data_IF_264590643406
#
_entry.id   IF_264590643406
#
_cell.length_a   1.000
_cell.length_b   1.000
_cell.length_c   1.000
_cell.angle_alpha   90.00
_cell.angle_beta   90.00
_cell.angle_gamma   90.00
#
_symmetry.space_group_name_H-M   'P 1'
#
loop_
_entity.id
_entity.type
_entity.pdbx_description
1 polymer ?
#
# COMPACT_ATOMS: atom_id res chain seq x y z
N UNK A 1 11.43 -13.85 14.47
CA UNK A 1 9.80 -13.77 14.04
C UNK A 1 10.62 -13.03 12.48
N UNK A 2 10.86 -14.17 11.43
CA UNK A 2 11.02 -13.46 9.85
C UNK A 2 9.80 -12.49 9.45
N UNK A 3 9.83 -11.40 9.93
CA UNK A 3 8.84 -10.18 8.44
C UNK A 3 9.79 -10.38 7.28
N UNK A 4 9.38 -11.12 6.55
CA UNK A 4 10.02 -11.33 5.10
C UNK A 4 9.58 -10.21 4.35
N UNK A 5 10.57 -9.36 3.27
CA UNK A 5 10.56 -8.63 2.06
C UNK A 5 9.00 -8.11 1.70
N UNK A 6 8.34 -7.85 2.38
CA UNK A 6 7.22 -6.81 2.37
C UNK A 6 7.17 -5.51 3.12
N UNK A 7 5.99 -4.76 2.62
CA UNK A 7 5.33 -3.44 3.55
C UNK A 7 4.25 -4.03 3.68
N UNK A 8 3.38 -3.47 5.24
CA UNK A 8 2.21 -3.64 5.40
C UNK A 8 1.83 -2.26 5.73
N UNK A 9 0.27 -1.99 4.97
CA UNK A 9 -0.22 -0.90 5.04
C UNK A 9 -1.50 -0.88 6.08
N UNK A 10 -1.36 -0.52 7.07
CA UNK A 10 -2.26 -0.42 8.23
C UNK A 10 -3.38 0.54 7.56
N UNK A 11 -4.91 0.60 7.66
CA UNK A 11 -5.74 1.86 7.46
C UNK A 11 -7.18 0.88 8.10
N UNK A 12 -8.22 2.08 7.52
CA UNK A 12 -9.59 1.46 8.62
C UNK A 12 -10.48 1.63 6.61
N UNK A 13 -11.18 0.74 6.28
CA UNK A 13 -12.61 0.38 5.45
C UNK A 13 -13.34 1.77 5.42
N UNK A 14 -13.20 2.68 3.87
CA UNK A 14 -14.20 3.49 3.95
C UNK A 14 -14.87 3.54 2.93
N UNK A 15 -14.86 2.17 1.92
CA UNK A 15 -15.86 2.00 1.13
C UNK A 15 -15.76 0.60 0.29
N UNK A 16 -16.37 0.15 -0.98
CA UNK A 16 -16.13 -0.60 -1.87
C UNK A 16 -16.43 -0.21 -3.21
N UNK A 17 -15.68 -0.49 -4.34
CA UNK A 17 -15.97 0.25 -5.34
C UNK A 17 -15.66 -1.03 -6.93
N UNK A 18 -16.05 -1.45 -7.63
CA UNK A 18 -15.44 -2.43 -8.83
C UNK A 18 -14.63 -3.52 -8.27
N UNK A 19 -14.95 -3.94 -7.29
CA UNK A 19 -14.16 -5.50 -7.09
C UNK A 19 -13.02 -5.25 -5.97
N UNK A 20 -12.75 -3.87 -5.48
CA UNK A 20 -11.79 -3.05 -4.69
C UNK A 20 -12.23 -2.65 -3.37
N UNK A 21 -11.72 -2.83 -2.27
CA UNK A 21 -12.33 -1.89 -1.05
C UNK A 21 -11.20 -0.91 -1.02
N UNK A 22 -11.52 0.18 -0.54
CA UNK A 22 -11.38 1.47 -0.19
C UNK A 22 -11.00 1.79 1.42
N UNK A 23 -9.62 2.28 1.40
CA UNK A 23 -9.46 2.27 3.08
C UNK A 23 -8.77 3.91 3.24
N UNK A 24 -8.98 4.48 4.21
CA UNK A 24 -8.31 5.67 4.79
C UNK A 24 -6.80 4.99 5.61
N UNK A 25 -5.78 5.44 4.91
CA UNK A 25 -4.68 5.34 6.03
C UNK A 25 -4.19 6.37 6.75
N UNK A 26 -3.71 6.01 8.14
CA UNK A 26 -3.05 7.12 8.78
C UNK A 26 -2.12 7.96 8.10
N UNK A 27 -2.56 9.71 8.21
CA UNK A 27 -1.59 10.93 7.34
C UNK A 27 -2.78 11.04 5.68
N UNK A 28 -3.43 10.26 5.81
CA UNK A 28 -5.02 10.97 5.08
C UNK A 28 -5.08 10.97 3.70
N UNK A 29 -3.95 9.61 3.46
CA UNK A 29 -4.26 9.38 2.08
C UNK A 29 -5.15 8.22 1.88
N UNK A 30 -6.13 8.18 0.93
CA UNK A 30 -6.98 7.25 0.41
C UNK A 30 -6.53 5.77 -0.56
N UNK A 31 -6.45 5.03 -0.28
CA UNK A 31 -5.96 3.75 -1.05
C UNK A 31 -6.89 2.45 -1.18
N UNK A 32 -6.50 1.72 -2.34
CA UNK A 32 -7.20 0.87 -2.88
C UNK A 32 -6.55 -0.31 -2.88
N UNK A 33 -7.23 -1.64 -2.70
CA UNK A 33 -6.65 -2.42 -3.22
C UNK A 33 -7.86 -4.19 -3.33
N UNK A 34 -7.91 -4.93 -4.19
CA UNK A 34 -8.24 -6.45 -4.60
C UNK A 34 -8.93 -7.14 -3.17
N UNK A 35 -10.52 -7.39 -3.08
CA UNK A 35 -10.76 -7.68 -1.98
C UNK A 35 -12.61 -7.38 -2.05
N UNK A 36 -13.26 -7.60 -1.13
CA UNK A 36 -14.45 -7.74 -0.84
C UNK A 36 -15.34 -7.74 0.27
N UNK A 37 -16.32 -7.38 0.67
CA UNK A 37 -17.28 -8.02 1.80
C UNK A 37 -16.28 -7.43 3.13
N UNK A 38 -15.64 -6.23 3.09
CA UNK A 38 -15.45 -5.44 4.72
C UNK A 38 -16.35 -4.48 4.72
N UNK A 39 -16.73 -4.45 5.90
CA UNK A 39 -17.32 -3.57 6.76
C UNK A 39 -17.07 -2.20 6.72
N UNK A 40 -17.50 -1.02 6.46
CA UNK A 40 -16.98 0.39 6.90
C UNK A 40 -16.77 0.73 8.29
N UNK A 41 -15.34 1.14 8.59
CA UNK A 41 -14.72 1.38 9.49
C UNK A 41 -14.54 0.04 10.27
N UNK A 42 -13.90 -0.78 9.70
CA UNK A 42 -13.36 -2.19 9.96
C UNK A 42 -11.90 -2.07 9.48
N UNK A 43 -10.79 -2.72 10.71
CA UNK A 43 -9.58 -2.15 10.35
C UNK A 43 -8.82 -3.09 9.26
N UNK A 44 -7.97 -2.95 8.38
CA UNK A 44 -7.97 -3.55 7.06
C UNK A 44 -6.06 -3.46 7.43
N UNK A 45 -5.50 -4.48 6.90
CA UNK A 45 -4.17 -4.80 6.80
C UNK A 45 -3.68 -5.16 5.26
N UNK A 46 -3.23 -4.70 4.59
CA UNK A 46 -2.96 -4.69 3.40
C UNK A 46 -1.27 -4.77 2.91
N UNK A 47 -0.61 -6.10 2.52
CA UNK A 47 0.30 -6.63 2.17
C UNK A 47 0.93 -6.02 1.03
N UNK A 48 1.89 -5.48 0.78
CA UNK A 48 2.46 -4.98 -0.37
C UNK A 48 3.73 -5.93 -0.77
N UNK A 49 3.84 -6.27 -1.87
CA UNK A 49 5.42 -6.66 -2.38
C UNK A 49 6.25 -6.18 -2.54
N UNK A 50 7.01 -6.05 -2.28
CA UNK A 50 8.14 -5.09 -2.88
C UNK A 50 8.57 -5.02 -3.96
N UNK A 51 9.06 -6.11 -4.36
CA UNK A 51 9.05 -6.37 -6.23
C UNK A 51 7.60 -5.42 -7.50
N UNK A 52 6.54 -5.31 -6.53
CA UNK A 52 5.48 -4.58 -7.46
C UNK A 52 5.28 -3.23 -7.23
N UNK A 53 5.85 -2.88 -6.26
CA UNK A 53 6.42 -0.93 -5.59
C UNK A 53 7.06 -0.58 -6.85
N UNK A 54 6.50 0.91 -7.64
CA UNK A 54 7.32 1.49 -8.44
C UNK A 54 7.36 2.82 -8.31
N UNK A 55 8.44 3.36 -8.83
CA UNK A 55 8.42 4.98 -8.56
C UNK A 55 8.05 5.41 -9.70
N UNK A 56 7.21 6.67 -9.77
CA UNK A 56 6.34 7.91 -10.49
C UNK A 56 5.08 8.04 -10.52
N UNK A 57 4.83 8.21 -11.44
CA UNK A 57 3.27 8.16 -11.56
C UNK A 57 1.92 7.11 -11.54
N UNK A 58 1.38 7.22 -10.25
CA UNK A 58 0.11 5.74 -9.99
C UNK A 58 -0.36 5.95 -11.12
N UNK A 59 -0.35 4.19 -11.56
CA UNK A 59 -1.33 3.79 -12.66
C UNK A 59 -2.96 4.25 -12.24
N UNK A 60 -3.38 4.36 -11.49
CA UNK A 60 -4.74 4.66 -10.94
C UNK A 60 -4.80 5.54 -9.70
N UNK A 61 -6.29 5.78 -9.34
CA UNK A 61 -6.33 6.77 -8.01
C UNK A 61 -6.71 5.83 -6.97
N UNK A 62 -5.79 5.65 -6.28
CA UNK A 62 -6.04 4.74 -5.17
C UNK A 62 -4.69 3.89 -5.10
N UNK A 63 -3.94 3.40 -5.87
CA UNK A 63 -2.69 2.60 -6.10
C UNK A 63 -1.23 3.28 -5.66
N UNK A 64 -1.25 4.44 -5.07
CA UNK A 64 0.19 4.72 -4.82
C UNK A 64 -0.21 6.29 -3.75
N UNK A 65 1.48 6.53 -3.47
CA UNK A 65 0.93 8.01 -2.51
C UNK A 65 2.15 8.79 -2.99
N UNK A 66 2.40 9.60 -2.64
CA UNK A 66 3.79 10.56 -2.50
C UNK A 66 4.75 10.76 -1.02
N UNK A 67 5.93 10.54 -1.01
CA UNK A 67 6.49 10.50 0.44
C UNK A 67 7.84 10.99 -0.20
N UNK A 68 8.43 10.78 0.76
CA UNK A 68 10.22 11.72 0.54
C UNK A 68 10.97 10.15 0.63
N UNK A 69 11.80 10.05 0.28
CA UNK A 69 12.43 8.85 0.09
C UNK A 69 13.66 9.08 1.28
N UNK A 70 13.97 8.27 2.12
CA UNK A 70 14.50 8.65 3.83
C UNK A 70 16.02 8.15 3.94
N UNK A 71 15.97 6.61 2.65
CA UNK A 71 17.37 6.04 3.19
C UNK A 71 17.77 5.15 1.45
N UNK A 72 18.74 4.99 0.78
CA UNK A 72 18.89 4.52 -0.50
C UNK A 72 20.02 3.21 0.05
N UNK A 73 19.91 1.77 -0.03
CA UNK A 73 20.52 1.02 0.10
C UNK A 73 21.07 0.03 -1.25
N UNK A 74 22.63 0.27 -1.82
CA UNK A 74 22.98 -0.54 -2.79
C UNK A 74 23.27 -2.08 -2.47
N UNK A 75 22.63 -2.42 -3.27
CA UNK A 75 22.45 -4.40 -2.74
C UNK A 75 23.50 -4.97 -4.30
N UNK A 76 23.76 -4.20 -5.28
CA UNK A 76 24.52 -5.21 -6.33
C UNK A 76 23.80 -4.76 -7.19
N UNK A 77 22.81 -5.90 -7.79
CA UNK A 77 22.12 -5.23 -8.74
C UNK A 77 20.87 -4.82 -8.42
N UNK A 78 20.56 -4.51 -7.10
CA UNK A 78 18.97 -4.00 -7.08
C UNK A 78 19.65 -3.06 -5.97
N UNK A 79 18.39 -2.11 -5.46
CA UNK A 79 18.58 -1.02 -4.71
C UNK A 79 17.43 -1.13 -3.63
N UNK A 80 17.38 -1.34 -2.36
CA UNK A 80 16.37 -0.72 -1.43
C UNK A 80 16.47 0.63 -0.80
N UNK A 81 14.51 0.96 -0.70
CA UNK A 81 14.55 2.09 -0.59
C UNK A 81 13.33 1.73 0.57
#
# INVERSE_FOLDING_TARGET
RFMGDHNVVSGRVSGSRDGMVVFDVPGGASLAASGQGRAIGEPIDIAIRTDHVRIGDPLATGLGFTGIASNVEYRGSTVKL
#
